data_IF_168572461194
#
_entry.id   IF_168572461194
#
_cell.length_a   1.000
_cell.length_b   1.000
_cell.length_c   1.000
_cell.angle_alpha   90.00
_cell.angle_beta   90.00
_cell.angle_gamma   90.00
#
_symmetry.space_group_name_H-M   'P 1'
#
loop_
_entity.id
_entity.type
_entity.pdbx_description
1 polymer ?
#
# COMPACT_ATOMS: atom_id res chain seq x y z
N UNK A 1 1.85 -0.94 -69.60
CA UNK A 1 1.30 -1.58 -68.33
C UNK A 1 2.28 -0.85 -67.51
N UNK A 2 1.46 0.18 -66.86
CA UNK A 2 2.43 0.71 -65.70
C UNK A 2 1.76 0.41 -64.54
N UNK A 3 2.79 0.05 -63.59
CA UNK A 3 2.86 -1.05 -62.28
C UNK A 3 3.38 0.02 -61.39
N UNK A 4 2.44 -0.21 -60.26
CA UNK A 4 2.30 1.33 -59.33
C UNK A 4 3.72 0.84 -57.94
N UNK A 5 4.25 1.46 -57.16
CA UNK A 5 4.90 1.42 -56.03
C UNK A 5 5.36 0.38 -55.13
N UNK A 6 6.45 0.24 -55.02
CA UNK A 6 6.55 0.63 -53.01
C UNK A 6 7.66 1.04 -52.82
N UNK A 7 7.95 2.12 -52.32
CA UNK A 7 8.97 3.24 -51.58
C UNK A 7 9.46 2.31 -49.93
N UNK A 8 10.32 1.66 -49.34
CA UNK A 8 10.97 1.63 -48.33
C UNK A 8 11.38 2.78 -48.23
N UNK A 9 11.15 3.25 -47.30
CA UNK A 9 11.95 4.41 -46.40
C UNK A 9 12.42 3.82 -45.35
N UNK A 10 13.47 3.64 -45.02
CA UNK A 10 14.58 3.45 -43.74
C UNK A 10 14.75 4.34 -43.01
N UNK A 11 14.18 4.61 -41.78
CA UNK A 11 14.87 5.75 -40.70
C UNK A 11 15.47 5.45 -39.98
N UNK A 12 16.75 5.68 -40.55
CA UNK A 12 17.63 5.51 -39.54
C UNK A 12 17.24 6.76 -38.85
N UNK A 13 17.18 6.23 -37.55
CA UNK A 13 17.19 7.20 -36.40
C UNK A 13 18.40 7.10 -35.60
N UNK A 14 19.21 8.11 -35.77
CA UNK A 14 20.05 8.35 -35.25
C UNK A 14 19.65 8.84 -33.61
N UNK A 15 19.82 7.71 -32.78
CA UNK A 15 19.90 8.20 -31.50
C UNK A 15 21.23 8.66 -30.88
N UNK A 16 21.28 10.55 -31.17
CA UNK A 16 22.45 10.92 -30.59
C UNK A 16 22.34 10.43 -28.92
N UNK A 17 22.66 9.52 -28.37
CA UNK A 17 23.60 9.66 -26.86
C UNK A 17 24.72 9.62 -26.97
N UNK A 18 25.70 10.53 -26.89
CA UNK A 18 27.14 10.61 -26.83
C UNK A 18 28.16 10.03 -25.56
N UNK A 19 28.48 8.84 -26.23
CA UNK A 19 29.30 8.33 -25.15
C UNK A 19 30.45 9.05 -24.13
N UNK A 20 30.26 10.35 -24.48
CA UNK A 20 31.56 11.22 -23.23
C UNK A 20 30.78 11.44 -22.05
N UNK A 21 29.32 11.05 -21.89
CA UNK A 21 28.87 11.90 -20.42
C UNK A 21 29.16 10.87 -19.24
N UNK A 22 28.88 9.36 -19.96
CA UNK A 22 28.55 8.31 -19.28
C UNK A 22 30.11 8.11 -18.78
N UNK A 23 31.12 7.74 -19.73
CA UNK A 23 33.14 7.71 -19.12
C UNK A 23 33.26 8.31 -18.35
N UNK A 24 32.94 10.42 -18.20
CA UNK A 24 33.48 10.81 -17.28
C UNK A 24 32.86 10.50 -15.92
N UNK A 25 31.89 10.28 -15.81
CA UNK A 25 31.31 10.15 -14.46
C UNK A 25 31.45 9.30 -14.05
N UNK A 26 31.99 8.05 -14.34
CA UNK A 26 32.41 6.23 -13.74
C UNK A 26 33.96 6.59 -13.29
N UNK A 27 34.72 7.76 -14.17
CA UNK A 27 36.19 7.93 -13.78
C UNK A 27 36.38 8.95 -13.03
N UNK A 28 35.68 9.59 -12.59
CA UNK A 28 35.79 11.11 -11.85
C UNK A 28 35.28 10.07 -10.12
N UNK A 29 34.18 9.74 -10.52
CA UNK A 29 33.59 8.57 -9.07
C UNK A 29 34.79 7.62 -8.22
N UNK A 30 35.53 7.39 -9.08
CA UNK A 30 36.46 6.26 -9.18
C UNK A 30 37.43 7.12 -8.36
N UNK A 31 38.19 8.38 -9.14
CA UNK A 31 39.10 8.97 -8.52
C UNK A 31 38.77 9.81 -6.55
N UNK A 32 37.60 10.45 -6.60
CA UNK A 32 37.44 10.47 -5.72
C UNK A 32 37.42 9.52 -4.49
N UNK A 33 36.83 8.57 -4.68
CA UNK A 33 37.20 7.50 -3.38
C UNK A 33 38.52 6.95 -3.07
N UNK A 34 39.11 6.96 -4.36
CA UNK A 34 40.53 6.51 -4.33
C UNK A 34 41.51 7.56 -3.22
N UNK A 35 40.96 8.73 -3.75
CA UNK A 35 41.87 10.04 -2.99
C UNK A 35 41.57 9.90 -1.72
N UNK A 36 40.21 9.81 -1.57
CA UNK A 36 39.38 9.75 0.00
C UNK A 36 40.25 8.68 0.71
N UNK A 37 40.52 7.53 0.06
CA UNK A 37 40.75 6.51 1.23
C UNK A 37 42.81 6.63 1.21
N UNK A 38 42.87 7.47 0.43
CA UNK A 38 44.72 7.05 0.73
C UNK A 38 44.80 8.18 1.13
N UNK A 39 43.84 9.32 1.26
CA UNK A 39 44.09 11.04 2.52
C UNK A 39 43.79 10.04 3.73
N UNK A 40 42.84 9.40 3.59
CA UNK A 40 42.22 8.59 5.39
C UNK A 40 43.36 7.66 5.91
N UNK A 41 44.07 6.57 5.16
CA UNK A 41 45.01 6.14 5.43
C UNK A 41 46.55 6.73 5.60
N UNK A 42 46.62 7.63 5.33
CA UNK A 42 48.11 8.31 5.12
C UNK A 42 47.48 9.78 6.37
N UNK A 43 46.47 9.52 6.50
CA UNK A 43 46.31 11.05 7.63
C UNK A 43 46.79 12.78 6.96
N UNK A 44 46.39 12.40 5.54
CA UNK A 44 46.79 13.89 5.18
C UNK A 44 45.18 14.44 5.53
N UNK A 45 45.41 15.48 6.11
CA UNK A 45 43.90 15.70 6.94
C UNK A 45 43.49 16.93 5.91
N UNK A 46 44.18 17.46 5.10
CA UNK A 46 43.76 18.62 4.07
C UNK A 46 42.95 18.00 2.88
N UNK A 47 44.07 16.85 2.32
CA UNK A 47 43.44 15.92 0.99
C UNK A 47 42.33 15.18 1.88
N UNK A 48 41.82 15.37 2.66
CA UNK A 48 40.75 13.97 3.59
C UNK A 48 39.72 15.02 3.51
N UNK A 49 39.95 16.28 3.96
CA UNK A 49 38.58 16.98 4.16
C UNK A 49 38.20 17.86 2.64
N UNK A 50 38.95 17.81 1.71
CA UNK A 50 39.08 18.48 0.35
C UNK A 50 37.89 16.72 -1.01
N UNK A 51 38.26 15.96 -0.21
CA UNK A 51 37.64 14.84 -0.72
C UNK A 51 36.22 14.21 0.10
N UNK A 52 36.47 14.44 1.05
CA UNK A 52 34.97 14.04 1.82
C UNK A 52 33.96 14.77 1.30
N UNK A 53 32.52 13.75 1.26
CA UNK A 53 31.10 14.13 0.66
C UNK A 53 31.08 15.53 1.02
N UNK A 54 30.45 16.43 0.00
CA UNK A 54 29.71 18.00 -0.04
C UNK A 54 28.93 18.26 -0.24
N UNK A 55 27.79 17.03 -0.61
CA UNK A 55 26.58 16.66 0.30
C UNK A 55 26.08 15.71 0.33
N UNK A 56 24.10 15.60 0.11
CA UNK A 56 23.65 14.20 0.74
C UNK A 56 23.95 13.15 -0.35
N UNK A 57 23.58 13.77 -1.74
CA UNK A 57 23.74 12.47 -2.77
C UNK A 57 25.40 11.86 -2.72
N UNK A 58 26.06 12.96 -2.20
CA UNK A 58 27.52 12.37 -2.36
C UNK A 58 28.27 11.59 -1.28
N UNK A 59 27.32 11.54 0.00
CA UNK A 59 27.50 11.10 0.99
C UNK A 59 26.87 9.71 0.84
N UNK A 60 25.51 9.47 0.47
CA UNK A 60 24.79 8.42 0.29
C UNK A 60 25.87 6.94 -0.50
N UNK A 61 26.04 8.23 -1.76
CA UNK A 61 27.11 7.55 -2.76
C UNK A 61 28.00 6.72 -2.52
N UNK A 62 28.72 7.25 -1.68
CA UNK A 62 30.32 6.97 -0.80
C UNK A 62 30.19 6.00 0.18
N UNK A 63 29.07 5.94 1.14
CA UNK A 63 28.98 5.42 2.29
C UNK A 63 27.78 4.81 3.02
N UNK A 64 26.34 4.85 1.76
CA UNK A 64 25.83 4.55 1.90
C UNK A 64 25.30 3.47 1.07
N UNK A 65 23.39 2.74 1.19
CA UNK A 65 23.11 1.80 0.28
C UNK A 65 23.18 2.28 -1.11
N UNK A 66 23.06 1.53 -2.57
CA UNK A 66 22.74 2.04 -3.57
C UNK A 66 21.61 1.26 -3.56
N UNK A 67 19.97 1.81 -3.33
CA UNK A 67 18.92 1.50 -3.76
C UNK A 67 18.91 0.29 -5.33
N UNK A 68 19.07 1.01 -6.30
CA UNK A 68 19.26 0.95 -7.40
C UNK A 68 19.46 -0.38 -7.68
N UNK A 69 21.27 -0.38 -7.48
CA UNK A 69 21.57 -1.89 -7.50
C UNK A 69 21.74 -2.84 -6.17
N UNK A 70 20.92 -2.26 -5.52
CA UNK A 70 20.85 -3.63 -4.19
C UNK A 70 22.07 -3.75 -3.60
N UNK A 71 22.98 -2.70 -3.58
CA UNK A 71 23.84 -3.06 -2.81
C UNK A 71 25.07 -2.18 -2.31
N UNK A 72 26.17 -2.22 -1.08
CA UNK A 72 26.56 -1.27 -0.70
C UNK A 72 27.67 -0.77 -1.50
N UNK A 73 27.97 0.69 -1.34
CA UNK A 73 28.91 1.85 -1.80
C UNK A 73 30.15 1.12 -1.09
N UNK A 74 31.17 1.95 -1.98
CA UNK A 74 32.58 1.81 -1.62
C UNK A 74 32.99 1.29 -0.26
N UNK A 75 32.80 2.44 0.53
CA UNK A 75 33.25 2.71 2.11
C UNK A 75 31.88 2.54 3.02
N UNK A 76 30.81 1.79 2.57
CA UNK A 76 29.67 1.69 3.72
C UNK A 76 30.10 0.85 4.42
N UNK A 77 30.83 -0.73 4.79
CA UNK A 77 31.30 -0.96 5.84
C UNK A 77 32.49 -0.30 6.71
N UNK A 78 33.07 0.64 6.37
CA UNK A 78 33.93 1.46 7.17
C UNK A 78 33.32 2.77 7.58
N UNK A 79 32.12 2.81 6.88
CA UNK A 79 31.39 4.81 7.19
C UNK A 79 31.91 5.24 8.32
N UNK A 80 31.12 4.40 9.60
CA UNK A 80 31.77 5.27 10.80
C UNK A 80 32.89 5.86 11.26
N UNK A 81 34.07 5.18 10.36
CA UNK A 81 35.14 5.48 10.92
C UNK A 81 35.92 6.70 9.94
N UNK A 82 35.42 6.95 9.20
CA UNK A 82 35.68 8.12 7.85
C UNK A 82 35.19 9.33 8.45
N UNK A 83 33.27 8.92 9.25
CA UNK A 83 32.70 10.36 10.07
C UNK A 83 33.78 10.69 11.42
N UNK A 84 33.87 9.75 11.77
CA UNK A 84 34.14 10.00 13.10
C UNK A 84 35.82 10.81 13.06
N UNK A 85 36.16 10.29 11.92
CA UNK A 85 37.58 10.95 11.73
C UNK A 85 37.55 12.77 11.14
N UNK A 86 36.27 12.80 10.27
CA UNK A 86 36.30 13.95 9.46
C UNK A 86 35.74 14.88 10.78
N UNK A 87 34.54 14.64 12.17
CA UNK A 87 34.22 15.09 13.06
C UNK A 87 35.54 15.28 13.73
N UNK A 88 36.47 14.66 14.15
CA UNK A 88 37.78 14.98 14.77
C UNK A 88 38.55 16.08 14.39
N UNK A 89 38.51 16.43 13.14
CA UNK A 89 39.39 17.32 12.35
C UNK A 89 38.58 18.48 12.45
N UNK A 90 37.10 18.87 11.92
CA UNK A 90 36.48 19.88 12.19
C UNK A 90 36.44 20.51 13.29
N UNK A 91 36.68 19.87 14.71
CA UNK A 91 36.94 20.54 15.92
C UNK A 91 38.21 21.38 15.92
N UNK A 92 38.75 21.17 15.13
CA UNK A 92 40.08 21.77 14.84
C UNK A 92 40.41 23.23 14.60
N UNK A 93 40.78 24.43 15.24
CA UNK A 93 40.59 25.62 14.58
C UNK A 93 40.84 26.12 13.21
N UNK A 94 41.73 25.25 13.33
CA UNK A 94 42.35 25.65 11.82
C UNK A 94 41.69 24.76 10.20
N UNK A 95 40.38 23.97 10.64
CA UNK A 95 39.03 23.48 10.17
C UNK A 95 37.99 23.47 9.92
N UNK A 96 37.87 24.60 11.14
CA UNK A 96 36.18 25.03 11.33
C UNK A 96 35.91 25.43 10.24
N UNK A 97 36.40 25.78 8.89
CA UNK A 97 36.07 26.25 7.71
C UNK A 97 34.91 25.14 7.19
N UNK A 98 35.18 24.06 7.97
CA UNK A 98 34.32 22.68 7.05
C UNK A 98 33.37 22.39 7.62
N UNK A 99 33.24 22.97 8.91
CA UNK A 99 31.78 22.67 10.00
C UNK A 99 30.70 22.85 9.33
N UNK A 100 30.58 23.89 8.35
CA UNK A 100 29.33 24.29 7.75
C UNK A 100 28.99 22.93 6.56
N UNK A 101 29.73 22.03 6.25
CA UNK A 101 29.58 20.91 6.04
C UNK A 101 28.56 20.28 6.51
N UNK A 102 28.08 20.30 7.79
CA UNK A 102 27.17 19.35 8.16
C UNK A 102 26.12 19.86 7.94
N UNK A 103 25.89 20.92 7.14
CA UNK A 103 24.90 21.62 7.12
C UNK A 103 24.43 20.95 5.38
N UNK A 104 25.80 21.33 4.56
CA UNK A 104 25.43 21.01 3.02
C UNK A 104 25.10 19.54 2.81
N UNK A 105 25.92 18.62 3.64
CA UNK A 105 25.81 17.36 3.80
C UNK A 105 23.99 16.64 4.28
N UNK A 106 23.82 17.63 5.11
CA UNK A 106 22.36 17.32 6.35
C UNK A 106 20.83 17.56 5.08
N UNK A 107 21.28 18.78 4.01
CA UNK A 107 20.44 19.50 3.54
C UNK A 107 19.85 18.46 2.04
N UNK A 108 18.89 18.27 2.26
CA UNK A 108 17.72 17.36 1.23
C UNK A 108 18.04 16.17 1.60
N UNK A 109 18.33 15.61 3.18
CA UNK A 109 18.94 14.23 3.60
C UNK A 109 17.67 13.91 3.78
N UNK A 110 17.88 12.09 3.41
CA UNK A 110 16.49 11.41 4.03
C UNK A 110 17.11 10.72 5.04
N UNK A 111 16.46 10.21 6.16
CA UNK A 111 16.92 9.07 7.28
C UNK A 111 17.15 7.76 6.06
N UNK A 112 18.10 7.16 6.07
CA UNK A 112 18.31 5.38 6.09
C UNK A 112 19.07 4.78 7.14
N UNK A 113 18.92 3.55 7.13
CA UNK A 113 19.92 3.36 8.50
C UNK A 113 21.59 3.41 7.90
N UNK A 114 22.54 3.31 8.89
CA UNK A 114 23.67 2.37 8.77
C UNK A 114 24.66 3.70 8.57
N UNK A 115 25.22 4.09 7.69
CA UNK A 115 25.98 5.34 7.86
C UNK A 115 25.26 6.60 7.10
N UNK A 116 24.66 7.12 7.28
CA UNK A 116 23.32 8.17 6.97
C UNK A 116 22.90 8.46 8.60
N UNK A 117 22.33 7.14 9.21
CA UNK A 117 21.76 7.80 10.36
C UNK A 117 22.70 7.96 11.47
N UNK A 118 23.95 7.31 11.00
CA UNK A 118 25.24 7.45 11.75
C UNK A 118 25.69 9.16 11.86
N UNK A 119 25.79 9.74 10.34
CA UNK A 119 26.30 10.97 10.03
C UNK A 119 24.82 12.07 10.74
N UNK A 120 23.75 11.47 10.58
CA UNK A 120 22.91 12.36 11.13
C UNK A 120 22.99 12.62 12.75
N UNK A 121 23.03 11.67 13.73
CA UNK A 121 23.35 11.56 15.30
C UNK A 121 24.86 12.27 15.24
N UNK A 122 25.89 12.18 14.32
CA UNK A 122 27.08 13.03 15.05
C UNK A 122 26.89 14.29 15.08
N UNK A 123 26.12 14.77 13.69
CA UNK A 123 26.22 16.25 12.90
C UNK A 123 24.61 16.63 14.59
N UNK A 124 23.78 16.15 14.43
CA UNK A 124 23.00 16.38 15.68
C UNK A 124 23.51 16.80 17.10
N UNK A 125 24.53 15.48 17.84
CA UNK A 125 24.87 15.70 18.50
C UNK A 125 26.23 16.73 18.84
N UNK A 126 26.90 16.96 17.54
CA UNK A 126 28.06 18.12 17.38
C UNK A 126 27.53 19.20 17.86
N UNK A 127 26.06 20.03 17.29
CA UNK A 127 25.84 20.91 16.61
C UNK A 127 24.92 21.12 18.67
N UNK A 128 24.68 20.04 19.14
CA UNK A 128 23.97 20.50 20.44
C UNK A 128 25.86 20.41 21.39
N UNK A 129 25.99 19.31 21.15
CA UNK A 129 26.99 19.72 22.81
C UNK A 129 28.44 20.81 22.13
N UNK A 130 28.36 21.39 21.33
CA UNK A 130 29.34 22.65 20.87
C UNK A 130 28.39 23.81 20.40
N UNK A 131 27.22 24.03 21.13
CA UNK A 131 26.48 24.80 21.13
C UNK A 131 26.43 25.69 19.77
N UNK A 132 26.73 24.61 18.64
CA UNK A 132 26.99 25.57 17.61
C UNK A 132 25.25 25.86 16.70
N UNK A 133 24.27 25.96 17.34
CA UNK A 133 23.08 25.99 16.94
C UNK A 133 23.15 27.45 15.70
N UNK A 134 24.14 28.22 15.73
CA UNK A 134 24.12 29.58 14.75
C UNK A 134 24.50 28.84 13.21
N UNK A 135 24.88 27.51 12.90
CA UNK A 135 24.76 26.99 11.77
C UNK A 135 23.10 26.58 11.48
N UNK A 136 22.51 26.82 12.10
CA UNK A 136 20.64 26.23 11.62
C UNK A 136 20.19 27.75 11.37
N UNK A 137 20.38 28.36 12.75
CA UNK A 137 19.47 30.01 12.97
C UNK A 137 20.26 30.87 11.81
N UNK A 138 21.23 30.45 11.09
CA UNK A 138 21.69 31.73 9.78
C UNK A 138 21.26 31.07 8.66
N UNK A 139 20.16 29.88 8.45
CA UNK A 139 19.76 29.35 7.43
C UNK A 139 18.64 30.01 6.57
N UNK A 140 18.53 30.42 5.93
CA UNK A 140 16.96 30.08 5.13
C UNK A 140 15.63 29.35 5.61
N UNK A 141 15.14 29.90 5.35
CA UNK A 141 13.50 29.30 5.91
C UNK A 141 13.70 27.53 4.83
N UNK A 142 13.50 27.49 3.95
CA UNK A 142 13.71 26.79 3.23
C UNK A 142 14.63 25.85 3.10
N UNK A 143 16.00 26.24 3.29
CA UNK A 143 17.03 25.02 3.36
C UNK A 143 17.26 24.45 5.08
N UNK A 144 16.57 25.47 6.30
CA UNK A 144 16.48 25.23 7.79
C UNK A 144 15.48 24.14 7.26
N UNK A 145 13.95 24.10 6.92
CA UNK A 145 13.75 22.74 6.70
C UNK A 145 13.55 21.92 6.10
N UNK A 146 14.65 21.89 5.09
CA UNK A 146 15.54 20.69 5.08
C UNK A 146 16.02 19.91 5.79
N UNK A 147 16.98 20.70 6.22
CA UNK A 147 18.18 20.54 7.46
C UNK A 147 17.81 19.71 8.27
N UNK A 148 16.69 20.58 9.25
CA UNK A 148 16.16 20.10 10.31
C UNK A 148 15.05 19.18 10.85
N UNK A 149 14.44 18.83 8.91
CA UNK A 149 13.58 17.45 8.73
C UNK A 149 14.46 16.59 8.86
N UNK A 150 15.65 16.29 8.04
CA UNK A 150 16.73 15.22 8.34
C UNK A 150 17.47 15.13 9.84
N UNK A 151 17.59 16.23 10.83
CA UNK A 151 18.41 16.11 11.88
C UNK A 151 17.23 15.15 12.75
N UNK A 152 15.35 15.62 12.98
CA UNK A 152 14.39 15.41 13.52
C UNK A 152 13.58 14.76 13.25
N UNK A 153 13.96 13.91 12.09
CA UNK A 153 12.82 12.86 11.44
C UNK A 153 12.56 12.14 12.31
N UNK A 154 11.23 12.46 12.90
CA UNK A 154 9.91 12.29 13.41
C UNK A 154 10.12 10.54 13.85
N UNK A 155 10.28 9.62 13.09
CA UNK A 155 10.31 8.18 13.10
C UNK A 155 10.91 7.85 13.58
N UNK A 156 12.39 7.92 13.81
CA UNK A 156 13.03 7.78 14.20
C UNK A 156 14.43 8.70 15.65
N UNK A 157 12.88 9.71 15.36
CA UNK A 157 13.93 10.74 16.85
C UNK A 157 12.68 11.56 17.82
N UNK A 158 12.79 11.59 19.18
CA UNK A 158 11.97 12.51 19.45
C UNK A 158 12.20 13.73 19.49
N UNK A 159 11.20 14.21 19.86
CA UNK A 159 11.62 15.99 20.62
C UNK A 159 12.23 16.03 21.75
N UNK A 160 13.39 16.86 20.91
CA UNK A 160 14.16 17.37 21.75
C UNK A 160 13.98 19.23 22.05
N UNK A 161 13.50 19.43 23.77
CA UNK A 161 13.17 20.84 24.24
C UNK A 161 14.65 20.88 23.98
N UNK A 162 15.29 21.14 24.55
CA UNK A 162 16.80 21.52 25.09
C UNK A 162 17.49 21.92 23.72
N UNK A 163 17.48 21.14 22.66
CA UNK A 163 17.62 21.65 21.38
C UNK A 163 17.20 22.48 20.82
N UNK A 164 15.51 22.49 20.74
CA UNK A 164 14.42 23.39 20.06
C UNK A 164 14.90 24.73 21.06
N UNK A 165 15.01 24.72 22.20
CA UNK A 165 14.68 25.98 22.71
C UNK A 165 16.08 26.85 22.42
N UNK A 166 17.30 26.26 22.13
CA UNK A 166 18.33 27.33 21.71
C UNK A 166 18.47 27.99 20.21
N UNK A 167 17.31 27.45 19.19
CA UNK A 167 17.27 27.63 18.48
C UNK A 167 16.43 29.18 17.67
N UNK A 168 16.12 29.62 16.90
CA UNK A 168 15.48 31.28 17.11
C UNK A 168 14.11 30.81 16.50
N UNK A 169 13.36 31.89 17.21
CA UNK A 169 11.71 31.62 16.97
C UNK A 169 11.36 30.91 15.36
N UNK A 170 11.94 31.30 14.72
CA UNK A 170 11.43 30.92 13.05
C UNK A 170 12.02 29.43 13.00
N UNK A 171 13.01 29.21 13.72
CA UNK A 171 13.56 27.43 13.62
C UNK A 171 12.53 26.82 14.52
N UNK A 172 12.56 27.36 15.33
CA UNK A 172 11.51 26.61 16.62
C UNK A 172 10.23 26.15 16.04
N UNK A 173 9.75 26.88 15.60
CA UNK A 173 8.50 26.91 14.59
C UNK A 173 8.52 25.96 13.60
N UNK A 174 9.47 26.07 12.47
CA UNK A 174 9.90 24.24 12.02
C UNK A 174 9.83 23.53 12.71
N UNK A 175 11.04 23.02 13.47
CA UNK A 175 10.93 22.23 14.13
C UNK A 175 9.72 21.74 15.08
N UNK A 176 8.57 22.37 15.85
CA UNK A 176 7.27 22.07 16.19
C UNK A 176 6.36 21.70 14.99
N UNK A 177 6.97 22.66 13.75
CA UNK A 177 6.03 21.73 12.27
C UNK A 177 6.22 21.05 12.14
N UNK A 178 7.26 20.33 11.94
CA UNK A 178 8.24 19.41 11.88
C UNK A 178 7.20 18.18 13.05
N UNK A 179 7.72 17.96 14.03
CA UNK A 179 6.81 17.68 14.92
C UNK A 179 4.62 17.68 14.89
N UNK A 180 4.28 18.60 14.56
CA UNK A 180 3.07 18.96 13.78
C UNK A 180 2.62 18.04 13.16
N UNK A 181 3.12 18.60 11.87
CA UNK A 181 2.88 17.91 10.77
C UNK A 181 3.76 16.65 10.30
N UNK A 182 4.21 16.38 10.90
CA UNK A 182 4.53 14.89 11.38
C UNK A 182 3.56 14.27 12.44
N UNK A 183 2.39 15.11 11.58
CA UNK A 183 0.86 13.72 11.69
C UNK A 183 2.45 12.26 11.26
N UNK A 184 2.22 11.15 12.23
CA UNK A 184 2.52 9.57 12.09
C UNK A 184 1.75 9.23 10.69
N UNK A 185 2.58 7.90 9.65
CA UNK A 185 1.83 7.32 8.82
C UNK A 185 0.69 7.13 9.11
N UNK A 186 -0.11 6.83 10.82
CA UNK A 186 -1.10 7.51 11.09
C UNK A 186 -2.36 8.34 10.37
N UNK A 187 -1.70 9.53 10.92
CA UNK A 187 -2.50 11.03 10.61
C UNK A 187 -2.53 10.94 9.20
N UNK A 188 -1.52 10.14 8.66
CA UNK A 188 -1.64 11.01 6.58
C UNK A 188 -2.54 9.49 6.69
N UNK A 189 -3.01 8.87 7.08
CA UNK A 189 -3.72 7.77 7.15
C UNK A 189 -5.27 8.48 7.81
N UNK A 190 -5.17 9.15 8.37
CA UNK A 190 -6.59 9.93 8.99
C UNK A 190 -7.33 11.24 8.18
N UNK A 191 -6.77 10.90 7.02
CA UNK A 191 -7.60 12.43 6.78
C UNK A 191 -8.48 12.00 5.28
N UNK A 192 -9.62 11.94 5.68
CA UNK A 192 -10.93 11.71 4.59
C UNK A 192 -10.55 12.31 3.05
N UNK A 193 -10.14 13.39 3.23
CA UNK A 193 -9.41 13.67 1.53
C UNK A 193 -8.56 13.28 0.57
N UNK A 194 -7.60 12.04 1.19
CA UNK A 194 -7.34 11.35 0.94
C UNK A 194 -7.57 10.32 0.04
N UNK A 195 -8.69 10.20 0.25
CA UNK A 195 -10.10 8.94 -0.01
C UNK A 195 -10.46 9.35 -1.36
N UNK A 196 -11.09 10.68 -1.12
CA UNK A 196 -12.28 11.21 -1.83
C UNK A 196 -12.20 10.65 -3.53
N UNK A 197 -11.10 10.98 -4.08
CA UNK A 197 -10.69 10.88 -5.58
C UNK A 197 -9.39 9.73 -5.80
N UNK A 198 -9.62 8.77 -4.95
CA UNK A 198 -8.54 7.64 -5.21
C UNK A 198 -9.01 6.25 -5.64
N UNK A 199 -8.24 5.87 -6.25
CA UNK A 199 -9.19 4.61 -7.72
C UNK A 199 -8.99 3.37 -6.83
N UNK A 200 -8.24 3.39 -6.05
CA UNK A 200 -7.59 1.93 -4.81
C UNK A 200 -8.18 1.87 -4.16
N UNK A 201 -9.51 2.73 -3.66
CA UNK A 201 -10.30 2.71 -2.78
C UNK A 201 -12.00 2.67 -3.12
N UNK A 202 -13.08 2.04 -2.32
CA UNK A 202 -14.41 2.33 -2.58
C UNK A 202 -14.30 2.84 -0.90
N UNK A 203 -16.00 3.96 -1.26
CA UNK A 203 -16.17 4.35 -0.12
C UNK A 203 -17.64 4.42 -0.14
N UNK A 204 -18.46 4.01 1.22
CA UNK A 204 -19.80 3.39 1.42
C UNK A 204 -19.96 4.86 2.87
N UNK A 205 -21.36 5.09 2.77
CA UNK A 205 -22.05 6.73 3.20
C UNK A 205 -22.64 5.95 4.07
N UNK A 206 -23.00 5.62 5.40
CA UNK A 206 -24.50 5.53 6.04
C UNK A 206 -23.53 5.90 7.85
N UNK A 207 -24.73 5.97 8.87
CA UNK A 207 -24.83 6.35 10.06
C UNK A 207 -24.53 5.04 10.79
N UNK A 208 -22.77 5.03 10.89
CA UNK A 208 -22.38 3.94 11.66
C UNK A 208 -22.49 3.50 13.50
N UNK A 209 -22.96 4.99 13.90
CA UNK A 209 -22.81 5.31 15.41
C UNK A 209 -24.16 5.41 15.99
N UNK A 210 -25.08 5.68 14.60
CA UNK A 210 -26.69 6.06 15.31
C UNK A 210 -26.81 7.59 15.54
N UNK A 211 -26.01 8.10 15.58
CA UNK A 211 -26.25 9.32 15.89
C UNK A 211 -26.99 10.38 14.84
N UNK A 212 -27.25 10.29 14.20
CA UNK A 212 -27.89 10.85 12.71
C UNK A 212 -27.05 11.26 11.57
N UNK A 213 -25.45 11.31 11.98
CA UNK A 213 -25.17 12.07 10.95
C UNK A 213 -24.20 11.11 9.99
N UNK A 214 -24.41 11.20 8.93
CA UNK A 214 -23.57 10.47 7.74
C UNK A 214 -22.17 9.58 8.12
N UNK A 215 -21.46 8.85 8.19
CA UNK A 215 -20.12 8.94 8.46
C UNK A 215 -19.71 7.66 7.19
N UNK A 216 -18.35 8.16 6.75
CA UNK A 216 -17.60 7.36 5.88
C UNK A 216 -16.99 6.61 6.30
N UNK A 217 -16.84 5.15 5.21
CA UNK A 217 -16.25 4.61 5.56
C UNK A 217 -15.14 3.58 4.35
N UNK A 218 -14.16 3.51 3.94
CA UNK A 218 -13.21 3.51 3.24
C UNK A 218 -12.83 2.03 3.45
N UNK A 219 -12.24 1.54 2.45
CA UNK A 219 -11.48 0.41 2.30
C UNK A 219 -11.22 0.42 0.44
N UNK A 220 -10.02 -0.30 0.89
CA UNK A 220 -9.21 -0.95 -0.39
C UNK A 220 -10.41 -1.59 -1.11
N UNK A 221 -10.28 -1.58 -2.64
CA UNK A 221 -11.02 -2.49 -4.10
C UNK A 221 -9.89 -3.91 -3.88
N UNK A 222 -10.78 -4.78 -4.17
CA UNK A 222 -10.64 -5.79 -3.85
C UNK A 222 -9.02 -5.74 -4.85
N UNK A 223 -7.98 -6.91 -4.35
CA UNK A 223 -6.73 -6.71 -4.66
C UNK A 223 -5.61 -5.72 -4.79
N UNK A 224 -6.35 -3.98 -4.40
CA UNK A 224 -5.57 -3.25 -4.00
C UNK A 224 -4.99 -2.96 -2.84
N UNK A 225 -4.91 -4.31 -1.96
CA UNK A 225 -4.73 -4.30 -0.42
C UNK A 225 -6.01 -4.73 0.42
N UNK A 226 -5.81 -4.16 1.57
CA UNK A 226 -6.50 -4.55 3.06
C UNK A 226 -7.07 -3.72 3.74
N UNK A 227 -6.84 -2.20 3.73
CA UNK A 227 -7.44 -1.01 4.56
C UNK A 227 -8.58 -1.00 4.68
N UNK A 228 -9.08 -1.01 5.78
CA UNK A 228 -10.26 -0.36 6.69
C UNK A 228 -10.23 1.28 7.41
N UNK A 229 -10.73 1.71 7.52
CA UNK A 229 -11.09 3.04 7.51
C UNK A 229 -12.76 3.35 8.42
N UNK A 230 -13.44 3.74 9.03
CA UNK A 230 -13.64 4.62 9.30
C UNK A 230 -14.07 5.78 9.95
N UNK A 231 -14.95 6.99 9.25
CA UNK A 231 -14.58 8.75 9.78
C UNK A 231 -15.96 8.98 9.87
N UNK A 232 -15.91 9.31 11.43
CA UNK A 232 -17.48 9.81 11.78
C UNK A 232 -17.31 11.28 11.43
N UNK A 233 -18.93 11.30 11.08
CA UNK A 233 -18.95 12.86 10.22
C UNK A 233 -19.43 13.88 11.47
N UNK A 234 -19.19 15.17 11.41
CA UNK A 234 -19.72 15.78 12.49
C UNK A 234 -20.84 16.88 12.16
N UNK A 235 -21.30 17.32 12.28
CA UNK A 235 -22.07 18.80 12.50
C UNK A 235 -21.85 19.67 11.58
N UNK A 236 -20.65 19.96 11.59
CA UNK A 236 -19.53 20.82 10.45
C UNK A 236 -19.70 20.07 9.02
N UNK A 237 -19.74 18.95 8.57
CA UNK A 237 -19.49 18.13 7.57
C UNK A 237 -17.88 17.90 7.74
N UNK A 238 -17.74 18.10 8.09
CA UNK A 238 -15.73 17.32 8.97
C UNK A 238 -16.00 16.26 8.98
N UNK A 239 -14.75 15.22 9.02
CA UNK A 239 -14.98 13.88 8.79
C UNK A 239 -13.49 12.88 9.62
N UNK A 240 -13.65 13.05 10.97
CA UNK A 240 -12.99 12.51 12.02
C UNK A 240 -12.63 10.99 11.84
N UNK A 241 -11.65 10.62 11.63
CA UNK A 241 -11.12 8.86 12.32
C UNK A 241 -11.28 8.47 13.45
N UNK A 242 -11.87 7.67 13.38
CA UNK A 242 -12.52 6.37 14.15
C UNK A 242 -11.93 5.03 14.78
N UNK A 243 -11.65 4.50 13.39
CA UNK A 243 -10.95 3.22 13.32
C UNK A 243 -10.12 2.77 12.01
N UNK A 244 -9.06 2.75 12.04
CA UNK A 244 -8.43 2.12 11.14
C UNK A 244 -7.64 0.73 11.51
N UNK A 245 -8.00 -0.30 10.83
CA UNK A 245 -7.64 -1.81 10.60
C UNK A 245 -7.81 -2.20 9.38
N UNK A 246 -8.11 -3.60 9.37
CA UNK A 246 -8.06 -4.29 7.93
C UNK A 246 -9.57 -4.30 7.47
N UNK A 247 -9.86 -4.79 5.88
CA UNK A 247 -11.16 -5.09 6.06
C UNK A 247 -11.07 -6.71 5.50
N UNK A 248 -10.11 -7.38 5.93
CA UNK A 248 -10.14 -9.06 6.21
C UNK A 248 -10.45 -9.72 4.83
N UNK A 249 -9.61 -8.90 3.57
CA UNK A 249 -9.47 -9.34 2.57
C UNK A 249 -8.36 -10.09 2.48
N UNK A 250 -7.18 -10.53 3.43
CA UNK A 250 -6.17 -10.83 3.71
C UNK A 250 -5.75 -12.74 3.57
N UNK A 251 -7.12 -13.12 4.66
CA UNK A 251 -7.43 -13.99 5.28
C UNK A 251 -7.70 -15.08 4.32
N UNK A 252 -6.97 -16.01 3.81
CA UNK A 252 -6.94 -17.39 3.19
C UNK A 252 -7.37 -17.32 1.63
N UNK A 253 -6.82 -16.25 1.15
CA UNK A 253 -7.27 -15.47 -0.66
C UNK A 253 -8.66 -15.27 -0.76
N UNK A 254 -10.10 -15.05 0.66
CA UNK A 254 -10.91 -14.07 0.11
C UNK A 254 -10.79 -12.69 0.04
N UNK A 255 -11.32 -12.42 -1.18
CA UNK A 255 -11.36 -10.59 -1.31
C UNK A 255 -12.84 -10.08 -0.95
N UNK A 256 -12.45 -8.48 -0.92
CA UNK A 256 -13.66 -7.82 -0.21
C UNK A 256 -14.90 -7.91 -1.30
N UNK A 257 -16.36 -7.97 -0.51
CA UNK A 257 -17.38 -8.00 -1.22
C UNK A 257 -18.16 -7.01 -1.68
N UNK A 258 -18.64 -6.55 0.02
CA UNK A 258 -19.21 -5.03 0.47
C UNK A 258 -19.12 -4.66 1.85
N UNK A 259 -19.43 -3.68 2.14
CA UNK A 259 -19.50 -3.69 3.66
C UNK A 259 -21.15 -2.51 3.68
N UNK A 260 -22.02 -2.99 4.67
CA UNK A 260 -23.10 -2.64 4.97
C UNK A 260 -23.25 -2.27 6.44
N UNK A 261 -24.16 -1.55 6.94
CA UNK A 261 -24.63 -0.83 7.95
C UNK A 261 -25.31 -2.16 8.63
N UNK A 262 -25.06 -2.36 10.20
CA UNK A 262 -26.29 -3.42 11.11
C UNK A 262 -27.12 -2.99 10.90
N UNK A 263 -28.47 -3.77 10.21
CA UNK A 263 -30.08 -2.54 10.81
C UNK A 263 -29.75 -2.62 11.81
N UNK A 264 -30.71 -2.01 12.34
CA UNK A 264 -31.36 -1.34 13.42
C UNK A 264 -30.35 -0.87 14.72
N UNK A 265 -29.01 -1.06 14.77
CA UNK A 265 -27.91 -1.51 15.61
C UNK A 265 -26.99 -0.55 14.71
N UNK A 266 -25.51 -0.06 15.87
CA UNK A 266 -24.59 0.36 15.83
C UNK A 266 -24.03 -0.86 15.09
N UNK A 267 -22.65 -0.18 13.80
CA UNK A 267 -21.43 -1.20 13.86
C UNK A 267 -21.81 -0.99 12.19
N UNK A 268 -21.27 -2.32 11.57
CA UNK A 268 -21.16 -2.84 10.28
C UNK A 268 -20.60 -3.81 10.24
N UNK A 269 -21.06 -4.66 8.94
CA UNK A 269 -20.39 -5.97 8.35
C UNK A 269 -19.88 -5.77 7.06
N UNK A 270 -18.89 -6.25 7.23
CA UNK A 270 -18.01 -6.58 6.37
C UNK A 270 -18.02 -8.14 5.39
N UNK A 271 -18.09 -8.10 4.01
CA UNK A 271 -18.61 -9.29 3.48
C UNK A 271 -17.70 -9.85 2.60
N UNK A 272 -16.79 -10.71 2.90
CA UNK A 272 -15.76 -11.09 1.97
C UNK A 272 -16.28 -12.35 1.42
N UNK A 273 -15.51 -12.94 -0.01
CA UNK A 273 -15.73 -14.16 -0.64
C UNK A 273 -14.71 -14.35 -1.14
N UNK A 274 -14.64 -16.07 -1.09
CA UNK A 274 -13.33 -16.56 -1.74
C UNK A 274 -13.74 -16.75 -3.30
N UNK A 275 -12.83 -16.04 -4.35
CA UNK A 275 -13.23 -15.67 -6.11
C UNK A 275 -12.80 -17.15 -6.39
N UNK A 276 -12.06 -18.38 -6.10
CA UNK A 276 -11.77 -19.41 -7.13
C UNK A 276 -13.00 -20.39 -6.26
N UNK A 277 -12.45 -21.79 -6.88
CA UNK A 277 -12.67 -23.05 -6.57
C UNK A 277 -13.69 -23.20 -5.10
N UNK A 278 -14.89 -23.51 -4.84
CA UNK A 278 -14.85 -23.43 -3.65
C UNK A 278 -16.34 -22.18 -3.21
N UNK A 279 -17.18 -22.37 -2.21
CA UNK A 279 -17.79 -21.48 -1.88
C UNK A 279 -17.42 -21.07 0.14
N UNK A 280 -16.93 -19.91 0.12
CA UNK A 280 -16.14 -19.68 1.42
C UNK A 280 -16.57 -18.23 1.12
N UNK A 281 -17.63 -17.73 2.18
CA UNK A 281 -17.78 -16.27 2.46
C UNK A 281 -17.98 -15.85 3.71
N UNK A 282 -17.28 -15.08 4.25
CA UNK A 282 -17.16 -14.24 5.51
C UNK A 282 -18.28 -13.16 5.87
N UNK A 283 -18.63 -13.13 6.75
CA UNK A 283 -19.33 -11.90 7.19
C UNK A 283 -18.93 -11.81 8.81
N UNK A 284 -18.48 -10.37 8.57
CA UNK A 284 -17.59 -9.67 10.02
C UNK A 284 -18.22 -8.57 10.32
N UNK A 285 -19.03 -9.10 11.98
CA UNK A 285 -19.87 -8.03 12.66
C UNK A 285 -18.98 -7.04 13.15
N UNK A 286 -18.98 -5.67 13.11
CA UNK A 286 -18.20 -5.10 13.88
C UNK A 286 -18.81 -3.92 14.37
N UNK A 287 -18.74 -3.47 15.56
CA UNK A 287 -19.95 -2.73 16.60
C UNK A 287 -18.76 -2.15 17.38
N UNK A 288 -19.23 -0.58 17.54
CA UNK A 288 -18.43 0.29 18.49
C UNK A 288 -18.91 0.16 19.72
N UNK A 289 -17.99 -0.12 20.49
CA UNK A 289 -17.93 0.07 22.17
C UNK A 289 -17.25 1.00 22.61
N UNK A 290 -18.24 2.46 23.44
CA UNK A 290 -17.61 3.20 23.86
C UNK A 290 -16.24 3.52 22.69
N UNK A 291 -14.57 3.80 23.14
CA UNK A 291 -13.94 3.98 22.53
C UNK A 291 -12.59 3.06 21.76
N UNK A 292 -14.08 2.02 21.83
CA UNK A 292 -13.00 0.85 21.14
C UNK A 292 -13.99 -0.03 19.58
N UNK A 293 -13.77 -0.98 19.05
CA UNK A 293 -14.53 -1.53 18.54
C UNK A 293 -14.04 -3.20 18.25
N UNK A 294 -15.11 -3.70 18.66
CA UNK A 294 -15.06 -5.16 18.59
C UNK A 294 -16.09 -5.74 17.51
N UNK A 295 -15.19 -7.36 17.53
CA UNK A 295 -15.02 -7.93 16.20
C UNK A 295 -16.24 -8.87 17.05
N UNK A 296 -17.54 -8.51 16.89
CA UNK A 296 -18.41 -9.62 18.09
C UNK A 296 -18.36 -10.90 17.61
N UNK A 297 -18.91 -11.13 16.30
CA UNK A 297 -19.14 -12.41 15.42
C UNK A 297 -18.62 -12.40 14.04
N UNK A 298 -17.93 -13.85 13.80
CA UNK A 298 -17.88 -13.77 12.29
C UNK A 298 -19.17 -15.13 11.95
N UNK A 299 -19.58 -14.54 11.12
CA UNK A 299 -20.56 -15.63 10.40
C UNK A 299 -19.71 -16.15 9.03
N UNK A 300 -19.30 -17.28 9.18
CA UNK A 300 -18.84 -17.98 8.20
C UNK A 300 -19.91 -19.01 7.35
N UNK A 301 -19.79 -19.12 5.89
CA UNK A 301 -20.37 -19.59 5.22
C UNK A 301 -20.01 -20.37 4.23
N UNK A 302 -20.08 -21.93 4.29
CA UNK A 302 -19.69 -22.83 3.44
C UNK A 302 -19.76 -23.86 2.77
N UNK A 303 -19.76 -24.85 1.69
CA UNK A 303 -20.72 -25.68 1.43
C UNK A 303 -19.88 -27.12 1.62
N UNK A 304 -20.60 -28.25 1.75
CA UNK A 304 -20.54 -29.20 2.44
C UNK A 304 -19.48 -30.17 1.59
N UNK A 305 -19.34 -29.82 0.29
CA UNK A 305 -18.84 -30.08 -1.33
C UNK A 305 -19.20 -29.48 -2.16
N UNK A 306 -19.18 -30.14 -3.56
CA UNK A 306 -19.24 -29.79 -4.94
C UNK A 306 -20.32 -30.35 -5.48
N UNK A 307 -21.23 -31.09 -4.98
CA UNK A 307 -22.21 -32.47 -5.63
C UNK A 307 -23.82 -31.01 -5.51
N UNK A 308 -24.62 -32.00 -6.13
CA UNK A 308 -25.89 -31.38 -6.32
C UNK A 308 -26.70 -31.25 -4.86
N UNK A 309 -26.13 -32.29 -3.76
CA UNK A 309 -26.50 -32.52 -2.55
C UNK A 309 -25.95 -32.16 -1.70
N UNK A 310 -25.60 -31.11 -1.81
CA UNK A 310 -24.49 -30.32 -0.84
C UNK A 310 -25.42 -29.26 -0.02
N UNK A 311 -25.18 -29.12 1.21
CA UNK A 311 -25.49 -28.24 1.82
C UNK A 311 -24.98 -26.84 2.43
N UNK A 312 -25.57 -25.82 2.44
CA UNK A 312 -24.60 -24.89 3.24
C UNK A 312 -24.60 -25.05 4.52
N UNK A 313 -23.49 -24.51 5.08
CA UNK A 313 -23.27 -24.26 6.65
C UNK A 313 -23.08 -22.73 6.23
N UNK A 314 -23.89 -22.22 7.79
CA UNK A 314 -24.04 -21.17 8.37
C UNK A 314 -23.30 -21.09 9.63
N UNK A 315 -21.96 -20.92 9.69
CA UNK A 315 -21.42 -20.80 11.26
C UNK A 315 -21.45 -19.58 11.85
N UNK A 316 -22.34 -19.30 13.09
CA UNK A 316 -22.29 -18.10 13.98
C UNK A 316 -21.29 -18.31 14.82
N UNK A 317 -19.64 -17.71 14.15
CA UNK A 317 -18.85 -17.87 15.62
C UNK A 317 -18.69 -16.72 16.44
N UNK A 318 -19.26 -16.84 17.90
CA UNK A 318 -18.90 -15.56 18.92
C UNK A 318 -17.24 -15.37 18.29
N UNK A 319 -16.53 -14.12 18.70
CA UNK A 319 -15.30 -13.44 18.27
C UNK A 319 -15.35 -12.51 19.66
N UNK A 320 -16.19 -11.32 20.18
CA UNK A 320 -15.86 -10.39 21.07
C UNK A 320 -14.28 -10.42 21.44
N UNK A 321 -13.47 -9.56 20.72
CA UNK A 321 -12.15 -9.32 19.92
C UNK A 321 -12.48 -7.71 19.54
N UNK A 322 -11.52 -6.95 20.77
CA UNK A 322 -11.01 -5.72 20.65
C UNK A 322 -9.91 -5.57 19.38
N UNK A 323 -10.59 -5.12 18.17
CA UNK A 323 -9.55 -4.95 16.84
C UNK A 323 -8.74 -3.68 16.77
N UNK A 324 -8.84 -3.08 17.58
CA UNK A 324 -7.82 -1.72 18.13
C UNK A 324 -6.78 -2.18 18.74
N UNK A 325 -6.40 -3.49 19.54
CA UNK A 325 -5.54 -3.88 19.45
C UNK A 325 -4.52 -4.81 18.79
N UNK A 326 -3.42 -4.08 19.48
CA UNK A 326 -2.51 -4.79 18.25
C UNK A 326 -2.55 -6.53 18.63
N UNK A 327 -2.14 -7.49 17.29
CA UNK A 327 -2.20 -8.83 17.57
C UNK A 327 -3.78 -9.64 17.44
N UNK A 328 -4.65 -8.44 17.03
CA UNK A 328 -5.95 -8.50 17.33
C UNK A 328 -6.04 -10.11 16.23
N UNK A 329 -5.52 -10.05 15.54
CA UNK A 329 -5.85 -11.19 14.17
C UNK A 329 -5.57 -12.39 14.89
N UNK A 330 -4.47 -12.56 15.31
CA UNK A 330 -4.22 -13.80 16.26
C UNK A 330 -5.12 -15.07 16.87
N UNK A 331 -6.18 -13.83 17.51
CA UNK A 331 -7.02 -14.44 18.15
C UNK A 331 -8.25 -14.67 17.97
N UNK A 332 -8.91 -14.88 16.03
CA UNK A 332 -9.75 -15.26 15.59
C UNK A 332 -9.99 -16.56 15.89
N UNK A 333 -11.84 -16.87 16.33
CA UNK A 333 -11.80 -18.05 16.13
C UNK A 333 -12.25 -18.45 15.08
N UNK A 334 -11.55 -19.71 14.34
CA UNK A 334 -11.98 -20.47 12.89
C UNK A 334 -12.99 -21.11 12.88
N UNK A 335 -13.41 -20.71 11.94
CA UNK A 335 -14.87 -22.02 11.68
C UNK A 335 -14.87 -23.19 12.21
N UNK A 336 -15.89 -24.06 12.68
CA UNK A 336 -16.12 -25.04 13.55
C UNK A 336 -15.25 -26.34 12.29
N UNK A 337 -14.50 -27.04 13.43
CA UNK A 337 -13.79 -28.16 12.82
C UNK A 337 -14.77 -29.14 11.74
N UNK A 338 -15.13 -29.91 10.65
CA UNK A 338 -15.83 -30.37 9.39
C UNK A 338 -16.74 -31.23 10.41
N UNK A 339 -16.43 -31.80 11.21
CA UNK A 339 -16.97 -33.10 11.69
C UNK A 339 -18.13 -32.02 13.31
N UNK A 340 -17.77 -31.21 13.47
CA UNK A 340 -18.31 -30.13 14.01
C UNK A 340 -19.94 -29.64 13.52
N UNK A 341 -19.49 -29.25 12.50
CA UNK A 341 -20.28 -28.43 11.13
C UNK A 341 -21.62 -28.81 11.62
N UNK A 342 -22.68 -29.53 11.74
CA UNK A 342 -23.53 -30.28 11.79
C UNK A 342 -24.15 -29.91 13.13
N UNK A 343 -23.55 -30.24 14.14
CA UNK A 343 -23.74 -29.65 15.39
C UNK A 343 -23.82 -27.88 15.99
N UNK A 344 -22.69 -27.02 15.14
CA UNK A 344 -22.52 -25.88 15.76
C UNK A 344 -22.98 -24.72 14.53
N UNK A 345 -23.48 -25.69 13.32
CA UNK A 345 -23.86 -24.67 12.58
C UNK A 345 -24.99 -24.65 11.92
N UNK A 346 -25.65 -23.78 11.65
CA UNK A 346 -27.15 -23.57 10.44
C UNK A 346 -26.93 -24.46 9.43
N UNK A 347 -27.75 -25.24 9.19
CA UNK A 347 -27.61 -26.33 7.82
C UNK A 347 -28.52 -25.24 7.05
N UNK A 348 -28.30 -24.96 5.83
CA UNK A 348 -29.45 -24.27 4.52
C UNK A 348 -29.25 -25.67 3.51
N UNK A 349 -30.06 -26.46 3.05
CA UNK A 349 -29.93 -27.29 2.09
C UNK A 349 -29.57 -26.17 0.68
N UNK A 350 -28.94 -26.70 -0.44
CA UNK A 350 -28.64 -26.04 -1.10
C UNK A 350 -30.15 -25.74 -1.87
N UNK A 351 -31.04 -25.05 -1.69
CA UNK A 351 -31.84 -24.84 -2.56
C UNK A 351 -31.72 -23.93 -3.43
N UNK A 352 -31.18 -24.28 -5.05
CA UNK A 352 -30.32 -23.70 -5.37
C UNK A 352 -31.53 -22.52 -5.70
N UNK A 353 -30.86 -20.93 -5.49
CA UNK A 353 -31.31 -19.81 -6.21
C UNK A 353 -30.82 -19.55 -7.62
N UNK A 354 -32.13 -20.33 -8.37
CA UNK A 354 -32.23 -20.36 -9.76
C UNK A 354 -31.74 -18.93 -10.25
N UNK A 355 -30.43 -19.17 -10.26
CA UNK A 355 -29.94 -17.43 -11.30
C UNK A 355 -30.76 -17.26 -12.60
N UNK A 356 -32.33 -16.92 -12.23
CA UNK A 356 -32.72 -16.80 -13.60
C UNK A 356 -31.86 -16.15 -14.63
N UNK A 357 -31.73 -17.45 -15.76
CA UNK A 357 -30.82 -16.44 -16.69
C UNK A 357 -31.46 -16.43 -18.26
N UNK A 358 -31.28 -15.31 -18.84
CA UNK A 358 -32.18 -15.19 -19.97
C UNK A 358 -31.14 -15.25 -21.10
N UNK A 359 -31.35 -16.08 -22.52
CA UNK A 359 -30.55 -15.39 -23.69
C UNK A 359 -30.94 -13.95 -23.72
N UNK A 360 -29.77 -13.42 -24.46
CA UNK A 360 -29.86 -11.88 -25.10
C UNK A 360 -29.14 -11.91 -26.32
N UNK A 361 -29.84 -12.11 -27.52
CA UNK A 361 -28.95 -12.12 -28.61
C UNK A 361 -29.50 -10.97 -29.91
N UNK A 362 -29.15 -9.81 -30.45
CA UNK A 362 -29.22 -8.95 -30.81
C UNK A 362 -30.01 -9.64 -32.41
N UNK A 363 -29.61 -11.09 -32.34
CA UNK A 363 -30.08 -11.58 -33.96
C UNK A 363 -31.60 -12.40 -33.74
N UNK A 364 -31.61 -12.43 -32.39
CA UNK A 364 -33.41 -12.59 -32.10
C UNK A 364 -33.35 -13.91 -31.23
N UNK A 365 -32.39 -14.88 -32.15
CA UNK A 365 -31.76 -16.11 -30.94
C UNK A 365 -30.35 -16.42 -31.08
N UNK A 366 -30.40 -17.44 -30.25
CA UNK A 366 -28.83 -17.98 -30.17
C UNK A 366 -28.80 -19.68 -30.42
N UNK A 367 -27.60 -20.01 -30.83
CA UNK A 367 -27.82 -21.57 -31.05
C UNK A 367 -26.87 -21.91 -29.62
N UNK A 368 -27.65 -23.51 -29.54
CA UNK A 368 -27.11 -24.17 -28.24
C UNK A 368 -26.25 -25.18 -28.99
N UNK A 369 -24.73 -25.51 -28.79
CA UNK A 369 -24.14 -26.53 -29.45
C UNK A 369 -23.75 -27.22 -28.46
N UNK A 370 -23.29 -28.82 -29.50
CA UNK A 370 -22.49 -29.79 -28.71
C UNK A 370 -21.52 -29.56 -28.02
N UNK A 371 -20.36 -28.68 -28.37
CA UNK A 371 -19.19 -28.79 -27.90
C UNK A 371 -18.67 -27.39 -27.89
N UNK A 372 -17.84 -26.44 -27.29
CA UNK A 372 -17.10 -25.20 -26.84
C UNK A 372 -16.93 -24.08 -27.98
N UNK A 373 -17.52 -24.59 -29.03
CA UNK A 373 -16.83 -23.65 -30.31
C UNK A 373 -17.96 -23.20 -30.97
N UNK A 374 -17.64 -22.40 -31.95
CA UNK A 374 -18.94 -21.62 -32.85
C UNK A 374 -18.76 -23.02 -34.18
N UNK A 375 -18.32 -23.44 -34.59
CA UNK A 375 -18.39 -24.30 -36.00
C UNK A 375 -19.08 -26.17 -35.42
N UNK A 376 -19.07 -26.41 -34.26
CA UNK A 376 -20.16 -27.04 -33.17
C UNK A 376 -21.33 -27.62 -33.84
N UNK A 377 -21.95 -28.88 -34.06
CA UNK A 377 -23.33 -29.23 -34.19
C UNK A 377 -23.80 -28.51 -33.18
N UNK A 378 -24.82 -27.70 -33.76
CA UNK A 378 -26.32 -27.04 -33.17
C UNK A 378 -27.52 -28.32 -32.89
N UNK A 379 -27.47 -28.30 -31.55
CA UNK A 379 -28.66 -28.97 -30.78
C UNK A 379 -29.96 -28.64 -30.69
N UNK A 380 -29.95 -26.91 -30.63
CA UNK A 380 -31.33 -26.31 -30.72
C UNK A 380 -31.29 -24.96 -30.77
N UNK A 381 -32.06 -24.09 -31.61
CA UNK A 381 -32.22 -22.73 -31.57
C UNK A 381 -33.11 -22.36 -30.41
N UNK A 382 -32.75 -21.53 -29.36
CA UNK A 382 -33.15 -20.50 -28.41
C UNK A 382 -33.13 -19.58 -28.55
N UNK A 383 -34.55 -18.90 -28.18
CA UNK A 383 -34.56 -17.36 -28.85
C UNK A 383 -34.35 -16.38 -27.59
N UNK A 384 -34.35 -15.03 -28.50
CA UNK A 384 -34.26 -14.14 -26.91
C UNK A 384 -35.09 -13.86 -26.29
N UNK A 385 -34.92 -13.73 -24.95
CA UNK A 385 -35.82 -13.48 -23.81
C UNK A 385 -36.33 -14.82 -23.25
N UNK A 386 -36.06 -16.03 -24.07
CA UNK A 386 -36.01 -17.65 -23.41
C UNK A 386 -35.18 -17.37 -21.51
N UNK A 387 -35.46 -17.42 -20.57
CA UNK A 387 -34.79 -18.17 -19.55
C UNK A 387 -34.12 -19.88 -20.00
N UNK A 388 -33.34 -19.72 -19.69
CA UNK A 388 -32.13 -20.90 -19.50
C UNK A 388 -31.50 -21.15 -17.69
N UNK A 389 -30.77 -22.77 -17.77
CA UNK A 389 -30.59 -22.92 -16.72
C UNK A 389 -28.91 -22.71 -16.72
N UNK A 390 -28.74 -22.48 -16.58
CA UNK A 390 -26.68 -22.34 -16.48
C UNK A 390 -26.07 -23.07 -15.74
N UNK A 391 -25.67 -24.50 -15.94
CA UNK A 391 -24.94 -25.44 -15.26
C UNK A 391 -22.97 -25.43 -14.73
N UNK A 392 -23.09 -24.37 -15.61
CA UNK A 392 -21.29 -24.33 -15.89
C UNK A 392 -20.69 -23.18 -16.46
N UNK A 393 -20.50 -22.37 -15.95
CA UNK A 393 -19.56 -21.04 -16.06
C UNK A 393 -17.86 -21.30 -16.96
N UNK A 394 -17.06 -22.21 -17.26
CA UNK A 394 -16.17 -22.67 -16.99
C UNK A 394 -15.88 -21.90 -19.22
N UNK A 395 -14.98 -20.90 -18.75
CA UNK A 395 -14.09 -20.10 -20.35
C UNK A 395 -15.27 -19.31 -20.52
N UNK A 396 -15.77 -19.35 -21.89
CA UNK A 396 -16.01 -18.21 -22.65
C UNK A 396 -17.92 -19.15 -23.28
N UNK A 397 -17.91 -20.37 -23.02
CA UNK A 397 -19.04 -21.46 -23.68
C UNK A 397 -19.48 -21.83 -22.74
N UNK A 398 -20.73 -21.23 -21.91
CA UNK A 398 -21.43 -21.93 -20.88
C UNK A 398 -22.33 -23.24 -20.77
N UNK A 399 -22.13 -24.01 -20.14
CA UNK A 399 -22.92 -25.14 -20.19
C UNK A 399 -24.09 -24.52 -19.65
N UNK A 400 -25.70 -24.90 -20.41
CA UNK A 400 -27.11 -24.78 -20.22
C UNK A 400 -27.92 -25.60 -20.44
N UNK A 401 -29.15 -25.78 -19.78
CA UNK A 401 -30.47 -26.39 -19.76
C UNK A 401 -31.49 -25.50 -20.70
N UNK A 402 -31.79 -25.91 -21.59
CA UNK A 402 -33.34 -25.49 -22.19
C UNK A 402 -34.29 -25.40 -21.73
N UNK A 403 -35.05 -24.50 -21.21
CA UNK A 403 -36.56 -25.08 -20.51
C UNK A 403 -37.31 -26.61 -21.46
N UNK A 404 -37.19 -27.23 -22.64
CA UNK A 404 -37.43 -28.01 -23.45
C UNK A 404 -36.33 -29.29 -22.50
N UNK A 405 -35.47 -29.36 -21.67
CA UNK A 405 -34.36 -30.06 -21.33
C UNK A 405 -33.37 -30.48 -21.79
N UNK A 406 -33.13 -29.50 -23.18
CA UNK A 406 -31.76 -30.25 -24.17
C UNK A 406 -30.54 -29.36 -23.40
N UNK A 407 -29.71 -29.84 -23.57
CA UNK A 407 -28.02 -29.65 -22.71
C UNK A 407 -27.07 -29.42 -23.77
N UNK A 408 -26.13 -28.51 -23.55
CA UNK A 408 -25.58 -28.12 -24.30
C UNK A 408 -24.81 -26.86 -23.95
N UNK A 409 -23.82 -26.19 -25.57
CA UNK A 409 -23.00 -25.35 -24.70
C UNK A 409 -23.62 -23.58 -25.48
N UNK A 410 -23.60 -22.57 -24.75
CA UNK A 410 -23.51 -20.92 -25.44
C UNK A 410 -22.65 -20.25 -25.08
N UNK A 411 -22.27 -19.33 -25.75
CA UNK A 411 -21.18 -18.37 -25.51
C UNK A 411 -21.56 -17.36 -24.20
N UNK A 412 -20.95 -16.94 -23.65
CA UNK A 412 -20.97 -16.10 -22.28
C UNK A 412 -21.59 -14.71 -22.51
N UNK A 413 -21.68 -14.22 -23.92
CA UNK A 413 -22.15 -12.77 -24.78
C UNK A 413 -23.02 -12.99 -24.97
N UNK A 414 -24.13 -13.96 -25.13
CA UNK A 414 -24.95 -14.26 -25.50
C UNK A 414 -26.57 -14.39 -24.38
N UNK A 415 -25.72 -14.57 -23.00
CA UNK A 415 -26.75 -14.82 -21.51
C UNK A 415 -26.37 -13.31 -20.47
N UNK A 416 -28.02 -13.31 -20.02
CA UNK A 416 -27.95 -12.08 -18.99
C UNK A 416 -28.29 -12.76 -17.43
N UNK A 417 -27.48 -12.98 -16.98
CA UNK A 417 -28.08 -13.42 -15.80
C UNK A 417 -29.26 -12.16 -14.51
N UNK A 418 -30.05 -12.87 -14.00
CA UNK A 418 -31.08 -11.81 -12.81
C UNK A 418 -30.46 -12.38 -11.24
#
# INVERSE_FOLDING_TARGET
>A
MNRIFLLIIISLLFSCKSPSQENNNSLNKTEIANNLKESFDKKDEVLFLDNFPKNFEGFKNTFGWNDEKDSSEPFYKEANNYVDYWFSLIQQLKYKKYENQIISISKDGKWEADAVNYFKEKSYNYIKNNKKYDLINSLSRKDAESVLFFLFDPSHSKYDEDFVTNLNKEKQEIVKGIFSNNISPQKKRGQFSNYENNESYFIKTFDVNKDGIPDKIVSNNAYQGNDLFVFLGDKNKEYNLNLETTNFSEDGGNIIQDIIAIPHSKGLTIKTYFPDRGYFEKEYNLVPENNTWILKNTIYKTMSDNSDTAVKYICDVTQNIDITKSGWTDKINPIPEENDRNKKCRVETATKIKKQSIIKDPDGFTNLRKEKNSTSEILQKINSGEHINVLDISGDWFFVKTKEGKQGYVHKSRIKAY
#
